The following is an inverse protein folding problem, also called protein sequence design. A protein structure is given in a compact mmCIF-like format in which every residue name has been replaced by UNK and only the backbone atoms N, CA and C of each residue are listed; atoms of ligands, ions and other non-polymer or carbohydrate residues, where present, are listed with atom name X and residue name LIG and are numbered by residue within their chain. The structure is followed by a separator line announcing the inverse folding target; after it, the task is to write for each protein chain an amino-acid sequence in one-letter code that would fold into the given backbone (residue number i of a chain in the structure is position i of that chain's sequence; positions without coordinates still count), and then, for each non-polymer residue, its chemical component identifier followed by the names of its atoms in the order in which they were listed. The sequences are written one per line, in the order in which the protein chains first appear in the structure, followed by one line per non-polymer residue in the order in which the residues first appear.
data_IF_531777044921
#
_entry.id   IF_531777044921
#
_cell.length_a   1.000
_cell.length_b   1.000
_cell.length_c   1.000
_cell.angle_alpha   90.00
_cell.angle_beta   90.00
_cell.angle_gamma   90.00
#
_symmetry.space_group_name_H-M   'P 1'
#
loop_
_entity.id
_entity.type
_entity.pdbx_description
1 polymer ?
#
# COMPACT_ATOMS: atom_id res chain seq x y z
N UNK A 1 33.78 -45.92 -6.36
CA UNK A 1 33.15 -45.10 -6.64
C UNK A 1 32.03 -45.17 -6.39
N UNK A 2 30.95 -44.85 -5.56
CA UNK A 2 29.89 -45.27 -5.04
C UNK A 2 29.00 -44.52 -5.95
N UNK A 3 27.81 -45.58 -6.88
CA UNK A 3 26.71 -45.24 -7.62
C UNK A 3 25.88 -44.28 -6.82
N UNK A 4 25.82 -42.94 -6.90
CA UNK A 4 24.93 -42.20 -6.56
C UNK A 4 23.35 -42.46 -7.01
N UNK A 5 22.44 -43.21 -6.62
CA UNK A 5 20.91 -43.38 -6.45
C UNK A 5 20.41 -42.21 -7.02
N UNK A 6 19.79 -42.13 -7.98
CA UNK A 6 18.34 -40.96 -8.19
C UNK A 6 17.20 -41.40 -7.23
N UNK A 7 17.51 -40.13 -5.97
CA UNK A 7 16.17 -40.48 -5.43
C UNK A 7 14.85 -40.62 -6.20
N UNK A 8 13.73 -41.59 -5.88
CA UNK A 8 13.06 -41.92 -7.51
C UNK A 8 11.92 -41.18 -6.28
N UNK A 9 12.19 -40.89 -5.06
CA UNK A 9 10.96 -39.85 -4.58
C UNK A 9 11.33 -38.58 -4.51
N UNK A 10 12.18 -37.81 -5.34
CA UNK A 10 13.10 -36.80 -5.45
C UNK A 10 11.31 -35.94 -6.12
N UNK A 11 11.06 -34.95 -4.91
CA UNK A 11 9.56 -33.73 -5.60
C UNK A 11 10.11 -32.88 -6.69
N UNK A 12 9.39 -33.31 -7.97
CA UNK A 12 9.82 -32.41 -8.76
C UNK A 12 10.18 -30.99 -8.62
N UNK A 13 11.09 -30.23 -8.69
CA UNK A 13 11.48 -29.40 -8.70
C UNK A 13 10.82 -28.12 -9.38
N UNK A 14 9.62 -27.86 -8.99
CA UNK A 14 8.70 -26.79 -9.79
C UNK A 14 10.01 -25.56 -9.64
N UNK A 15 10.19 -25.67 -11.38
CA UNK A 15 10.44 -24.29 -11.84
C UNK A 15 9.24 -23.36 -11.51
N UNK A 16 9.34 -22.21 -10.62
CA UNK A 16 8.57 -21.11 -11.10
C UNK A 16 8.61 -19.89 -12.19
N UNK A 17 8.57 -20.61 -13.61
CA UNK A 17 9.03 -20.36 -14.80
C UNK A 17 7.98 -19.00 -14.60
N UNK A 18 8.19 -17.78 -14.64
CA UNK A 18 7.82 -16.65 -14.93
C UNK A 18 6.43 -16.85 -14.89
N UNK A 19 5.41 -16.31 -13.72
CA UNK A 19 4.12 -15.63 -13.30
C UNK A 19 3.98 -14.48 -14.50
N UNK A 20 2.91 -15.10 -15.71
CA UNK A 20 2.46 -14.47 -16.67
C UNK A 20 2.91 -13.02 -16.71
N UNK A 21 3.58 -11.90 -16.84
CA UNK A 21 3.32 -10.77 -16.66
C UNK A 21 2.38 -10.04 -17.90
N UNK A 22 1.66 -10.35 -18.34
CA UNK A 22 0.77 -10.61 -19.33
C UNK A 22 -0.53 -10.00 -18.87
N UNK A 23 -0.01 -9.82 -17.50
CA UNK A 23 -1.82 -8.94 -16.85
C UNK A 23 -1.21 -8.06 -16.12
N UNK A 24 -0.16 -7.19 -16.71
CA UNK A 24 -0.04 -6.13 -16.43
C UNK A 24 0.28 -5.23 -17.24
N UNK A 25 -0.15 -3.52 -17.47
CA UNK A 25 0.10 -3.07 -18.63
C UNK A 25 0.86 -1.54 -18.06
N UNK A 26 1.07 -0.75 -18.62
CA UNK A 26 1.09 0.61 -18.56
C UNK A 26 -0.04 1.91 -19.77
N UNK A 27 -1.01 2.37 -18.54
CA UNK A 27 -1.49 3.08 -19.50
C UNK A 27 -1.62 4.74 -18.54
N UNK A 28 -0.62 5.28 -19.63
CA UNK A 28 0.24 6.45 -18.80
C UNK A 28 0.76 6.95 -17.85
N UNK A 29 0.56 7.53 -16.42
CA UNK A 29 1.04 7.14 -15.55
C UNK A 29 0.38 5.65 -14.66
N UNK A 30 -0.30 5.21 -14.68
CA UNK A 30 -1.58 4.75 -14.48
C UNK A 30 -1.06 2.86 -14.76
N UNK A 31 -0.82 2.15 -13.24
CA UNK A 31 -0.60 0.99 -13.88
C UNK A 31 -2.00 0.05 -13.73
N UNK A 32 -2.26 -0.52 -14.38
CA UNK A 32 -3.12 -1.60 -15.20
C UNK A 32 -3.15 -3.14 -14.76
N UNK A 33 -3.85 -3.58 -13.62
CA UNK A 33 -3.61 -4.88 -13.22
C UNK A 33 -4.77 -5.47 -12.77
N UNK A 34 -4.37 -7.10 -13.29
CA UNK A 34 -5.57 -7.91 -13.03
C UNK A 34 -6.28 -7.91 -11.41
N UNK A 35 -7.30 -7.66 -11.02
CA UNK A 35 -7.84 -7.65 -9.47
C UNK A 35 -7.55 -8.71 -8.45
N UNK A 36 -6.13 -9.87 -9.20
CA UNK A 36 -5.77 -10.83 -8.15
C UNK A 36 -4.59 -10.53 -9.08
N UNK A 37 -3.86 -10.08 -9.84
CA UNK A 37 -2.64 -10.27 -10.31
C UNK A 37 -1.55 -10.13 -9.40
N UNK A 38 -0.31 -11.17 -9.47
CA UNK A 38 1.08 -10.55 -9.03
C UNK A 38 1.59 -9.81 -10.02
N UNK A 39 2.11 -8.35 -9.08
CA UNK A 39 2.82 -7.76 -10.15
C UNK A 39 4.10 -8.38 -10.17
N UNK A 40 5.14 -8.06 -11.34
CA UNK A 40 6.80 -8.67 -10.96
C UNK A 40 7.42 -8.38 -9.66
N UNK A 41 7.81 -9.15 -9.71
CA UNK A 41 9.21 -9.32 -8.72
C UNK A 41 10.40 -8.32 -8.57
N UNK A 42 9.42 -6.80 -8.57
CA UNK A 42 10.15 -5.99 -8.64
C UNK A 42 9.65 -4.50 -7.81
N UNK A 43 10.44 -3.62 -7.49
CA UNK A 43 10.21 -2.36 -6.85
C UNK A 43 9.16 -1.57 -7.22
N UNK A 44 7.83 -1.86 -6.99
CA UNK A 44 7.05 -0.14 -7.39
C UNK A 44 7.64 1.38 -7.61
N UNK A 45 8.81 1.35 -6.61
CA UNK A 45 9.09 2.92 -6.64
C UNK A 45 10.78 3.21 -7.53
N UNK A 46 11.14 2.22 -7.47
CA UNK A 46 12.84 2.07 -7.83
C UNK A 46 13.16 0.68 -8.95
N UNK A 47 11.89 -0.19 -9.46
CA UNK A 47 12.11 -1.02 -9.96
C UNK A 47 13.35 -1.88 -9.47
N UNK A 48 13.89 -1.95 -8.93
CA UNK A 48 14.95 -2.89 -8.05
C UNK A 48 14.35 -4.53 -8.14
N UNK A 49 15.32 -5.21 -8.30
CA UNK A 49 14.67 -6.36 -7.85
C UNK A 49 14.03 -6.49 -6.44
N UNK A 50 13.01 -7.16 -6.23
CA UNK A 50 12.46 -7.19 -4.98
C UNK A 50 11.64 -8.37 -4.35
N UNK A 51 11.66 -8.67 -3.30
CA UNK A 51 11.12 -9.79 -2.53
C UNK A 51 9.45 -9.60 -2.56
N UNK A 52 8.59 -10.27 -2.78
CA UNK A 52 7.21 -9.65 -2.92
C UNK A 52 6.70 -9.79 -1.46
N UNK A 53 5.62 -8.59 -1.20
CA UNK A 53 5.58 -8.69 -0.09
C UNK A 53 4.19 -9.41 0.27
N UNK A 54 3.76 -9.29 1.85
CA UNK A 54 2.54 -9.88 2.05
C UNK A 54 1.05 -9.25 0.83
N UNK A 55 0.16 -10.08 0.55
CA UNK A 55 -0.87 -9.32 -0.43
C UNK A 55 -1.50 -8.66 0.95
N UNK A 56 -1.60 -7.27 -0.57
CA UNK A 56 -2.53 -6.06 -0.19
C UNK A 56 -3.64 -5.84 -0.35
N UNK A 57 -4.89 -5.45 0.85
CA UNK A 57 -6.13 -5.39 -0.34
C UNK A 57 -6.71 -3.64 -0.21
N UNK A 58 -6.84 -3.40 -1.81
CA UNK A 58 -7.08 -2.09 -2.03
C UNK A 58 -8.41 -2.20 -1.82
N UNK A 59 -8.53 -0.88 -1.76
CA UNK A 59 -10.31 -0.87 -1.91
C UNK A 59 -10.79 0.80 -2.43
N UNK A 60 -11.50 0.69 -3.10
CA UNK A 60 -11.71 2.20 -4.02
C UNK A 60 -13.11 2.63 -3.94
N UNK A 61 -13.28 3.96 -3.59
CA UNK A 61 -14.69 4.22 -3.49
C UNK A 61 -14.91 5.57 -4.56
N UNK A 62 -16.10 5.52 -5.25
CA UNK A 62 -16.25 6.38 -6.14
C UNK A 62 -17.11 7.48 -5.42
N UNK A 63 -16.07 8.43 -6.06
CA UNK A 63 -16.16 9.96 -5.18
C UNK A 63 -17.63 10.50 -4.95
N UNK A 64 -18.69 10.45 -6.21
CA UNK A 64 -20.09 10.30 -6.44
C UNK A 64 -20.82 9.95 -5.01
N UNK A 65 -20.36 9.10 -4.35
CA UNK A 65 -21.33 8.61 -3.00
C UNK A 65 -21.18 9.90 -1.78
N UNK A 66 -19.87 10.65 -1.62
CA UNK A 66 -19.83 11.73 -0.54
C UNK A 66 -20.76 12.89 -0.67
N UNK A 67 -21.86 12.96 -2.13
CA UNK A 67 -22.43 13.90 -2.14
C UNK A 67 -24.01 13.84 -1.71
N UNK A 68 -24.60 12.04 -1.61
CA UNK A 68 -25.91 12.43 -1.73
C UNK A 68 -26.66 10.95 -0.85
N UNK A 69 -25.57 10.90 0.59
CA UNK A 69 -25.74 10.28 1.67
C UNK A 69 -25.64 10.33 3.31
N UNK A 70 -26.75 10.59 3.92
CA UNK A 70 -26.34 10.76 5.44
C UNK A 70 -25.26 9.68 5.48
N UNK A 71 -24.06 10.27 6.86
CA UNK A 71 -22.90 9.53 7.00
C UNK A 71 -23.05 8.06 7.49
N UNK A 72 -24.28 8.01 8.40
CA UNK A 72 -24.42 6.77 8.78
C UNK A 72 -24.97 5.73 7.76
N UNK A 73 -25.47 6.16 6.82
CA UNK A 73 -26.62 4.91 5.43
C UNK A 73 -25.43 4.48 4.67
N UNK A 74 -24.45 5.76 4.47
CA UNK A 74 -23.16 5.58 4.12
C UNK A 74 -22.48 4.64 4.37
N UNK A 75 -21.98 4.37 5.61
CA UNK A 75 -20.89 3.32 6.79
C UNK A 75 -21.70 2.24 6.30
N UNK A 76 -23.10 1.74 6.33
CA UNK A 76 -23.55 0.70 5.88
C UNK A 76 -23.77 0.38 4.50
N UNK A 77 -23.47 0.91 3.55
CA UNK A 77 -23.94 0.75 2.35
C UNK A 77 -22.71 0.77 1.84
N UNK A 78 -21.77 1.53 2.29
CA UNK A 78 -20.30 1.67 1.33
C UNK A 78 -19.41 0.14 1.93
N UNK A 79 -20.20 -1.04 3.14
CA UNK A 79 -19.33 -1.92 3.36
C UNK A 79 -20.11 -3.01 2.47
N UNK A 80 -20.97 -2.99 2.12
CA UNK A 80 -21.45 -4.11 1.03
C UNK A 80 -21.35 -3.58 -0.59
N UNK A 81 -21.06 -2.40 -1.01
CA UNK A 81 -20.68 -1.94 -2.73
C UNK A 81 -18.82 -1.74 -2.47
N UNK A 82 -18.27 -2.21 -1.50
CA UNK A 82 -17.04 -1.74 -1.30
C UNK A 82 -16.33 -3.03 -2.58
N UNK A 83 -16.18 -2.99 -3.79
CA UNK A 83 -14.63 -3.75 -4.41
C UNK A 83 -13.64 -3.49 -3.61
N UNK A 84 -13.56 -4.74 -3.56
CA UNK A 84 -11.68 -4.73 -2.99
C UNK A 84 -11.27 -5.91 -3.95
N UNK A 85 -9.51 -5.37 -4.20
CA UNK A 85 -8.66 -6.31 -4.82
C UNK A 85 -7.49 -6.47 -4.18
N UNK A 86 -6.89 -7.84 -4.87
CA UNK A 86 -6.35 -7.97 -3.65
C UNK A 86 -4.56 -8.29 -4.40
N UNK A 87 -3.52 -7.50 -4.14
CA UNK A 87 -2.21 -7.20 -5.12
C UNK A 87 -1.56 -7.23 -4.13
N UNK A 88 -0.11 -8.44 -4.64
CA UNK A 88 1.31 -8.54 -4.05
C UNK A 88 1.91 -7.42 -4.54
N UNK A 89 2.77 -6.97 -4.16
CA UNK A 89 3.90 -5.88 -4.34
C UNK A 89 4.75 -6.14 -3.73
N UNK A 90 6.00 -5.86 -4.65
CA UNK A 90 7.34 -6.01 -4.54
C UNK A 90 8.22 -4.58 -4.33
N UNK A 91 8.10 -4.77 -3.03
CA UNK A 91 9.14 -3.30 -2.23
C UNK A 91 10.85 -3.95 -1.95
N UNK A 92 11.57 -3.00 -2.58
CA UNK A 92 13.46 -3.16 -2.14
C UNK A 92 13.33 -2.99 -0.64
N UNK A 93 14.53 -3.72 0.18
CA UNK A 93 15.02 -3.38 0.86
C UNK A 93 15.31 -1.95 1.65
N UNK A 94 15.84 -1.28 1.27
CA UNK A 94 15.92 0.26 1.35
C UNK A 94 14.18 0.67 1.22
N UNK A 95 13.55 0.77 0.70
CA UNK A 95 12.14 1.18 0.49
C UNK A 95 11.25 0.92 1.58
N UNK A 96 11.72 -0.24 1.96
CA UNK A 96 10.82 -0.98 3.09
C UNK A 96 11.41 -1.19 4.16
N UNK A 97 12.58 -0.73 4.51
CA UNK A 97 13.53 0.11 5.61
C UNK A 97 12.69 1.74 6.25
N UNK A 98 13.39 2.49 4.82
CA UNK A 98 12.69 3.29 5.20
C UNK A 98 11.05 3.85 5.40
N UNK A 99 10.41 3.19 4.68
CA UNK A 99 8.70 2.84 5.30
C UNK A 99 8.58 2.66 6.49
N UNK A 100 9.33 1.35 7.38
CA UNK A 100 9.50 1.23 8.63
C UNK A 100 10.22 2.14 9.82
N UNK A 101 10.84 2.74 9.12
CA UNK A 101 11.50 3.61 9.55
C UNK A 101 10.45 5.35 10.03
N UNK A 102 10.00 5.29 9.30
CA UNK A 102 8.79 5.91 9.29
C UNK A 102 7.63 6.13 9.68
N UNK A 103 7.13 4.66 10.20
CA UNK A 103 6.18 4.09 10.83
C UNK A 103 6.83 4.33 12.14
N UNK A 104 7.92 3.77 12.73
CA UNK A 104 8.36 4.44 13.79
C UNK A 104 8.18 5.51 14.15
N UNK A 105 8.88 6.55 13.34
CA UNK A 105 8.67 7.67 13.67
C UNK A 105 7.48 8.57 14.17
N UNK A 106 6.75 8.23 13.08
CA UNK A 106 5.11 8.49 13.16
C UNK A 106 5.53 8.02 14.57
N UNK A 107 4.56 6.53 15.46
CA UNK A 107 4.48 6.41 16.70
C UNK A 107 5.30 6.81 17.97
N UNK A 108 6.39 7.15 17.55
CA UNK A 108 7.30 7.52 18.32
C UNK A 108 6.95 9.01 18.55
N UNK A 109 6.70 9.86 17.36
CA UNK A 109 5.79 11.56 17.50
C UNK A 109 4.71 11.13 18.34
N UNK A 110 3.83 10.10 17.92
CA UNK A 110 2.42 9.79 18.32
C UNK A 110 2.48 9.97 20.19
N UNK A 111 3.51 8.56 20.63
CA UNK A 111 3.91 8.56 21.95
C UNK A 111 4.42 10.14 22.60
N UNK A 112 5.73 10.70 22.02
CA UNK A 112 5.69 11.25 22.92
C UNK A 112 4.52 13.06 23.07
N UNK A 113 3.81 13.24 21.58
CA UNK A 113 2.83 13.86 22.29
C UNK A 113 2.13 13.47 22.92
N UNK A 114 1.68 12.50 23.10
CA UNK A 114 0.46 11.71 24.42
C UNK A 114 1.65 12.49 25.86
N UNK A 115 2.75 11.92 26.19
CA UNK A 115 3.19 12.43 27.19
C UNK A 115 3.71 13.84 27.71
N UNK A 116 3.67 14.62 26.65
CA UNK A 116 3.69 16.12 26.17
C UNK A 116 2.54 16.62 26.64
N UNK A 117 1.14 16.10 25.98
CA UNK A 117 -0.35 16.55 26.70
C UNK A 117 -0.90 16.40 28.27
N UNK A 118 0.08 15.41 28.58
CA UNK A 118 0.25 14.89 30.12
C UNK A 118 1.00 15.62 31.11
N UNK A 119 1.78 16.07 30.63
CA UNK A 119 2.67 17.49 31.18
C UNK A 119 2.21 18.69 31.03
N UNK A 120 1.32 19.09 30.29
CA UNK A 120 0.96 20.28 30.02
C UNK A 120 -0.35 20.64 30.47
N UNK A 121 -1.04 19.78 30.47
CA UNK A 121 -2.31 19.57 31.19
C UNK A 121 -2.12 19.79 32.95
N UNK A 122 -1.06 19.46 33.65
CA UNK A 122 -0.73 20.07 34.80
C UNK A 122 -0.69 21.04 34.92
N UNK A 123 0.00 22.01 34.22
CA UNK A 123 1.09 23.17 34.51
C UNK A 123 0.73 24.40 33.66
N UNK A 124 -0.29 24.22 32.36
CA UNK A 124 -0.74 25.40 31.39
C UNK A 124 -2.40 25.11 31.56
N UNK A 125 -2.67 26.30 30.66
CA UNK A 125 -4.10 26.82 30.49
C UNK A 125 -4.70 25.53 29.28
N UNK A 126 -5.53 24.96 29.81
CA UNK A 126 -6.01 23.62 29.15
C UNK A 126 -6.56 23.99 27.33
N UNK A 127 -6.96 25.25 26.87
CA UNK A 127 -7.10 25.60 25.58
C UNK A 127 -5.81 25.49 25.37
N UNK A 128 -4.75 26.24 25.69
CA UNK A 128 -3.37 26.13 25.21
C UNK A 128 -2.88 24.34 24.26
N UNK A 129 -3.27 23.73 25.79
CA UNK A 129 -2.57 21.98 25.48
C UNK A 129 -3.79 21.48 23.96
N UNK A 130 -4.72 21.77 24.46
CA UNK A 130 -5.95 21.15 22.82
C UNK A 130 -5.53 21.68 21.58
N UNK A 131 -5.19 23.44 21.57
CA UNK A 131 -4.68 23.58 20.27
C UNK A 131 -3.41 22.98 19.93
N UNK A 132 -2.54 23.10 20.66
CA UNK A 132 -1.40 22.65 20.37
C UNK A 132 -1.38 21.01 19.81
N UNK A 133 -1.69 20.23 20.41
CA UNK A 133 -2.44 18.51 19.99
C UNK A 133 -3.06 18.51 18.75
N UNK A 134 -4.25 19.50 18.45
CA UNK A 134 -5.10 19.38 17.12
C UNK A 134 -3.93 20.02 16.34
N UNK A 135 -3.24 20.67 16.20
CA UNK A 135 -2.47 21.53 15.02
C UNK A 135 -1.71 20.34 14.97
N UNK A 136 -1.13 19.58 15.48
CA UNK A 136 0.24 18.41 15.41
C UNK A 136 -0.56 17.33 14.70
N UNK A 137 -1.68 16.97 15.34
CA UNK A 137 -2.38 15.67 14.32
C UNK A 137 -2.63 15.68 13.59
N UNK A 138 -3.28 17.00 13.01
CA UNK A 138 -3.33 17.64 11.39
C UNK A 138 -1.91 17.69 10.56
N UNK A 139 -0.89 17.85 11.32
CA UNK A 139 0.42 17.74 10.52
C UNK A 139 0.74 16.52 10.28
N UNK A 140 0.26 15.41 11.91
CA UNK A 140 0.94 14.14 11.17
C UNK A 140 -0.17 13.67 10.43
N UNK A 141 -1.42 13.89 10.06
CA UNK A 141 -2.96 13.42 9.64
C UNK A 141 -1.95 13.85 7.54
N UNK A 142 -1.43 15.04 7.59
CA UNK A 142 -0.95 15.49 6.59
C UNK A 142 0.32 14.89 5.88
N UNK A 143 0.78 15.20 6.64
CA UNK A 143 2.13 14.14 6.83
C UNK A 143 2.23 12.91 6.07
N UNK A 144 0.81 11.75 6.94
CA UNK A 144 0.79 10.48 6.66
C UNK A 144 0.00 9.97 5.36
N UNK A 145 -1.09 11.14 4.80
CA UNK A 145 -1.32 11.42 3.40
C UNK A 145 -0.39 11.52 2.45
N UNK A 146 0.93 12.08 2.39
CA UNK A 146 1.71 12.39 1.54
C UNK A 146 2.48 10.96 1.24
N UNK A 147 2.39 10.11 2.43
CA UNK A 147 3.27 9.42 2.19
C UNK A 147 2.01 7.78 1.15
N UNK A 148 0.94 8.11 0.77
CA UNK A 148 0.26 7.16 0.23
C UNK A 148 1.11 6.95 -0.94
N UNK A 149 2.21 5.81 -1.34
CA UNK A 149 2.72 6.00 -2.57
C UNK A 149 2.01 5.64 -3.45
N UNK A 150 0.66 4.85 -3.36
CA UNK A 150 -0.06 4.27 -4.54
C UNK A 150 -1.42 4.41 -3.95
N UNK A 151 -2.39 4.92 -4.91
CA UNK A 151 -3.57 5.48 -4.91
C UNK A 151 -4.82 4.55 -5.93
N UNK A 152 -5.14 4.52 -5.62
CA UNK A 152 -6.27 3.36 -6.42
C UNK A 152 -7.31 4.03 -7.17
N UNK A 153 -7.31 4.69 -8.44
CA UNK A 153 -8.06 5.48 -8.74
C UNK A 153 -9.17 5.26 -9.43
N UNK A 154 -9.45 3.49 -9.57
CA UNK A 154 -10.80 2.80 -10.33
C UNK A 154 -10.39 1.44 -10.10
N UNK A 155 -11.30 0.56 -9.93
CA UNK A 155 -11.43 -0.77 -9.48
C UNK A 155 -12.66 -1.27 -10.21
N UNK A 156 -12.65 -1.88 -11.17
CA UNK A 156 -13.94 -2.54 -12.43
C UNK A 156 -13.76 -3.87 -11.44
N UNK A 157 -14.69 -4.95 -12.41
CA UNK A 157 -14.95 -6.30 -11.58
C UNK A 157 -13.85 -6.81 -12.30
N UNK A 158 -13.06 -6.92 -13.02
CA UNK A 158 -11.57 -7.60 -13.68
C UNK A 158 -10.23 -6.38 -13.25
N UNK A 159 -10.12 -5.36 -13.62
CA UNK A 159 -8.82 -4.56 -13.41
C UNK A 159 -8.78 -3.44 -12.36
N UNK A 160 -7.56 -3.48 -11.73
CA UNK A 160 -7.48 -2.37 -11.10
C UNK A 160 -6.63 -1.57 -11.55
N UNK A 161 -7.12 -0.24 -11.50
CA UNK A 161 -5.63 0.92 -11.70
C UNK A 161 -5.49 1.76 -10.77
N UNK A 162 -3.99 1.55 -10.39
CA UNK A 162 -3.37 2.24 -9.15
C UNK A 162 -2.17 3.05 -9.64
N UNK A 163 -2.31 4.30 -9.44
CA UNK A 163 -1.25 6.29 -9.61
C UNK A 163 -0.51 6.03 -8.30
N UNK A 164 0.78 6.37 -9.07
CA UNK A 164 1.83 6.52 -8.01
C UNK A 164 3.30 5.92 -8.03
N UNK A 165 2.63 4.23 -8.86
CA UNK A 165 4.28 4.17 -9.30
C UNK A 165 5.31 4.56 -9.77
N UNK A 166 6.66 4.03 -9.78
CA UNK A 166 7.44 5.07 -10.18
C UNK A 166 7.78 5.09 -11.65
N UNK A 167 8.38 5.73 -12.48
CA UNK A 167 8.75 5.86 -13.83
C UNK A 167 9.31 4.89 -14.18
N UNK A 168 10.18 4.46 -13.45
CA UNK A 168 10.89 3.70 -14.08
C UNK A 168 10.29 1.89 -13.79
N UNK A 169 9.86 2.26 -12.85
CA UNK A 169 8.48 0.69 -13.03
C UNK A 169 7.73 0.36 -14.40
N UNK A 170 6.76 1.51 -14.36
CA UNK A 170 5.88 2.09 -15.82
C UNK A 170 7.00 1.86 -17.01
N UNK A 171 8.06 2.21 -17.19
CA UNK A 171 8.47 2.02 -18.32
C UNK A 171 9.10 0.74 -18.36
N UNK A 172 9.42 -0.27 -17.46
CA UNK A 172 9.30 -1.72 -17.79
C UNK A 172 7.88 -2.70 -18.19
N UNK A 173 7.21 -1.95 -17.94
CA UNK A 173 5.90 -2.76 -18.27
C UNK A 173 4.86 -2.33 -19.91
N UNK A 174 4.58 -3.46 -20.47
CA UNK A 174 4.02 -2.80 -21.62
C UNK A 174 3.00 -2.15 -22.10
N UNK A 175 3.22 -1.08 -22.87
CA UNK A 175 2.01 0.09 -23.16
C UNK A 175 1.35 -0.95 -23.99
N UNK A 176 -0.12 0.01 -23.78
CA UNK A 176 -1.47 -0.69 -24.45
C UNK A 176 -2.39 0.67 -24.92
#
# INVERSE_FOLDING_TARGET
MKPTSANPYAAPKAAFMDVATNRCWREGDILVASRRAHLPPRCITCNKPAIMDTPRAFSWHHPGWYVLVPILVYILASMFVRKRATLVIGLCDDHRRRRRNMWLAKYGFFALNIVALINLARNVDPLLGWLAWLLMLCGLMLASAAQRTLRAVSITEHEIRLKGCGSAFLDSLPER
#
